data_IF_244288951406
#
_entry.id   IF_244288951406
#
_cell.length_a   1.000
_cell.length_b   1.000
_cell.length_c   1.000
_cell.angle_alpha   90.00
_cell.angle_beta   90.00
_cell.angle_gamma   90.00
#
_symmetry.space_group_name_H-M   'P 1'
#
loop_
_entity.id
_entity.type
_entity.pdbx_description
1 polymer ?
#
# COMPACT_ATOMS: atom_id res chain seq x y z
N UNK A 1 13.07 14.81 -3.53
CA UNK A 1 12.99 15.67 -2.28
C UNK A 1 11.49 14.38 -2.05
N UNK A 2 11.40 13.54 -1.01
CA UNK A 2 10.32 13.03 -0.88
C UNK A 2 8.63 13.83 -1.02
N UNK A 3 7.89 13.88 -1.75
CA UNK A 3 6.56 14.54 -1.37
C UNK A 3 5.47 14.18 -1.42
N UNK A 4 4.30 14.69 -1.01
CA UNK A 4 2.98 13.95 -1.20
C UNK A 4 2.37 14.20 -2.85
N UNK A 5 1.91 12.81 -3.26
CA UNK A 5 1.20 12.57 -4.42
C UNK A 5 2.08 12.57 -5.49
N UNK A 6 3.07 12.20 -4.90
CA UNK A 6 4.27 11.50 -6.34
C UNK A 6 3.95 10.31 -7.05
N UNK A 7 4.24 10.64 -8.65
CA UNK A 7 4.07 9.53 -9.15
C UNK A 7 2.75 9.32 -9.38
N UNK A 8 1.59 9.49 -9.03
CA UNK A 8 0.66 8.67 -9.34
C UNK A 8 -0.17 7.68 -10.24
N UNK A 9 0.39 8.16 -11.50
CA UNK A 9 0.12 7.51 -12.67
C UNK A 9 1.30 6.99 -12.92
N UNK A 10 2.43 7.28 -12.52
CA UNK A 10 3.98 7.24 -13.70
C UNK A 10 5.01 5.78 -12.64
N UNK A 11 4.10 4.84 -12.06
CA UNK A 11 4.95 3.98 -11.52
C UNK A 11 6.11 4.05 -10.93
N UNK A 12 7.00 5.32 -10.58
CA UNK A 12 8.02 5.78 -10.16
C UNK A 12 8.20 5.02 -8.60
N UNK A 13 9.16 4.71 -8.31
CA UNK A 13 9.43 4.27 -6.96
C UNK A 13 8.93 2.89 -7.09
N UNK A 14 8.24 1.80 -7.80
CA UNK A 14 7.49 0.68 -7.59
C UNK A 14 8.81 -0.29 -8.07
N UNK A 15 9.99 0.50 -9.18
CA UNK A 15 10.92 -0.89 -9.71
C UNK A 15 12.07 -0.09 -9.75
N UNK A 16 12.34 0.69 -8.47
CA UNK A 16 13.91 1.00 -8.93
C UNK A 16 14.90 0.80 -8.48
N UNK A 17 15.01 -0.29 -7.50
CA UNK A 17 15.58 -1.47 -6.73
C UNK A 17 16.06 -2.21 -8.32
N UNK A 18 15.75 -2.17 -9.60
CA UNK A 18 16.16 -2.95 -10.72
C UNK A 18 17.26 -3.46 -10.80
N UNK A 19 18.13 -3.47 -9.83
CA UNK A 19 19.32 -4.15 -9.56
C UNK A 19 19.34 -5.51 -8.74
N UNK A 20 18.30 -5.38 -8.00
CA UNK A 20 17.97 -6.67 -6.49
C UNK A 20 17.49 -7.48 -7.81
N UNK A 21 17.86 -9.13 -7.64
CA UNK A 21 16.56 -10.05 -8.01
C UNK A 21 16.23 -10.50 -7.94
N UNK A 22 15.94 -10.27 -6.43
CA UNK A 22 14.36 -10.60 -5.93
C UNK A 22 14.45 -9.55 -5.03
N UNK A 23 13.20 -8.59 -5.03
CA UNK A 23 13.68 -6.98 -4.34
C UNK A 23 12.65 -7.84 -3.02
N UNK A 24 11.87 -8.50 -3.02
CA UNK A 24 10.97 -8.72 -1.77
C UNK A 24 12.11 -9.74 -1.10
N UNK A 25 12.37 -10.83 -1.58
CA UNK A 25 13.63 -11.05 -0.70
C UNK A 25 14.63 -10.58 -0.22
N UNK A 26 15.45 -9.99 -0.91
CA UNK A 26 16.54 -9.37 -0.68
C UNK A 26 16.49 -8.87 0.26
N UNK A 27 15.57 -7.67 0.07
CA UNK A 27 15.09 -6.59 0.87
C UNK A 27 15.07 -6.95 2.44
N UNK A 28 13.60 -8.20 2.42
CA UNK A 28 13.43 -8.72 3.32
C UNK A 28 14.28 -9.22 4.17
N UNK A 29 15.17 -9.68 3.67
CA UNK A 29 16.87 -10.57 4.08
C UNK A 29 17.88 -9.49 4.82
N UNK A 30 17.90 -8.35 3.86
CA UNK A 30 18.88 -7.14 4.56
C UNK A 30 17.90 -5.72 3.93
N UNK A 31 17.73 -4.99 4.86
CA UNK A 31 16.82 -3.89 4.38
C UNK A 31 17.77 -2.80 3.96
N UNK A 32 19.24 -2.99 4.33
CA UNK A 32 20.03 -2.13 3.33
C UNK A 32 20.81 -2.59 2.32
N UNK A 33 20.04 -3.47 1.56
CA UNK A 33 20.57 -4.51 0.36
C UNK A 33 20.30 -3.62 -0.58
N UNK A 34 19.22 -2.34 -0.95
CA UNK A 34 19.00 -1.34 -1.43
C UNK A 34 19.94 0.07 -1.05
N UNK A 35 20.75 0.55 -2.23
CA UNK A 35 21.16 1.75 -1.62
C UNK A 35 20.93 3.24 -2.11
N UNK A 36 21.37 4.09 -1.54
CA UNK A 36 20.81 5.64 -1.79
C UNK A 36 21.73 6.35 -2.95
N UNK A 37 22.38 5.12 -3.64
CA UNK A 37 23.46 5.85 -5.09
C UNK A 37 22.64 5.53 -6.30
N UNK A 38 21.45 4.23 -6.11
CA UNK A 38 20.91 3.76 -7.48
C UNK A 38 19.56 4.01 -7.08
N UNK A 39 19.24 4.61 -6.45
CA UNK A 39 17.62 5.20 -6.14
C UNK A 39 17.41 6.47 -6.34
N UNK A 40 15.88 6.70 -6.97
CA UNK A 40 15.64 7.97 -7.65
C UNK A 40 15.20 8.54 -6.86
N UNK A 41 15.21 10.13 -7.21
CA UNK A 41 15.39 11.51 -6.01
C UNK A 41 14.62 11.41 -5.20
N UNK A 42 13.30 10.86 -5.78
CA UNK A 42 12.31 10.92 -4.79
C UNK A 42 12.69 9.67 -3.37
N UNK A 43 13.08 8.60 -3.73
CA UNK A 43 13.14 7.27 -2.62
C UNK A 43 14.03 7.44 -1.29
N UNK A 44 13.62 7.99 -0.27
CA UNK A 44 14.21 8.01 0.52
C UNK A 44 14.72 7.00 1.51
N UNK A 45 14.60 5.50 1.37
CA UNK A 45 15.12 4.74 1.67
C UNK A 45 16.54 4.66 2.33
N UNK A 46 16.73 4.55 3.32
CA UNK A 46 17.82 4.52 3.98
C UNK A 46 18.82 5.88 3.76
N UNK A 47 18.01 6.66 3.49
CA UNK A 47 18.60 7.80 3.56
C UNK A 47 18.36 9.08 5.01
N UNK A 48 18.89 9.62 5.67
CA UNK A 48 19.15 10.15 6.96
C UNK A 48 17.91 11.34 6.58
N UNK A 49 16.77 11.30 7.70
CA UNK A 49 15.56 12.46 8.12
C UNK A 49 16.61 12.92 9.04
N UNK A 50 15.19 14.39 9.56
CA UNK A 50 15.65 15.71 10.58
C UNK A 50 14.27 14.95 11.34
N UNK A 51 14.39 15.01 12.44
CA UNK A 51 13.67 15.60 13.42
C UNK A 51 12.35 17.19 13.13
N UNK A 52 11.15 16.84 13.21
CA UNK A 52 10.43 17.49 12.41
C UNK A 52 10.00 17.18 10.84
N UNK A 53 10.97 16.77 10.04
CA UNK A 53 10.95 16.98 8.60
C UNK A 53 9.65 16.03 8.15
N UNK A 54 8.67 16.10 7.41
CA UNK A 54 7.81 15.55 6.89
C UNK A 54 8.08 14.47 5.32
N UNK A 55 7.56 13.12 5.81
CA UNK A 55 7.94 11.94 5.13
C UNK A 55 6.51 11.79 4.47
N UNK A 56 6.32 10.97 3.52
CA UNK A 56 5.47 10.18 2.87
C UNK A 56 5.77 8.64 2.11
N UNK A 57 4.95 8.25 3.19
CA UNK A 57 5.31 6.52 2.90
C UNK A 57 4.24 6.31 1.58
N UNK A 58 4.86 6.01 0.32
CA UNK A 58 3.84 5.47 -0.57
C UNK A 58 3.75 4.20 -0.68
N UNK A 59 2.49 3.46 -0.62
CA UNK A 59 2.17 1.71 -0.09
C UNK A 59 1.01 1.38 -1.51
N UNK A 60 1.22 0.35 -2.37
CA UNK A 60 0.70 0.11 -3.25
C UNK A 60 -0.37 -1.20 -3.07
N UNK A 61 -1.53 -1.28 -3.19
CA UNK A 61 -2.22 -2.27 -3.46
C UNK A 61 -2.42 -2.41 -4.63
N UNK A 62 -1.50 -3.97 -5.06
CA UNK A 62 -1.22 -4.65 -6.55
C UNK A 62 -2.62 -5.31 -6.77
N UNK A 63 -3.48 -4.53 -7.89
CA UNK A 63 -4.68 -5.89 -8.65
C UNK A 63 -4.14 -6.09 -9.66
N UNK A 64 -3.31 -6.09 -10.30
CA UNK A 64 -2.72 -6.44 -11.40
C UNK A 64 -2.58 -7.98 -11.95
N UNK A 65 -2.32 -8.88 -10.96
CA UNK A 65 -2.09 -10.10 -10.92
C UNK A 65 -4.16 -10.77 -10.80
N UNK A 66 -4.85 -10.02 -10.90
CA UNK A 66 -6.19 -10.03 -10.50
C UNK A 66 -7.12 -9.82 -12.23
N UNK A 67 -6.93 -11.46 -12.86
CA UNK A 67 -7.08 -11.48 -14.99
C UNK A 67 -8.52 -12.15 -14.49
N UNK A 68 -8.64 -12.18 -15.55
CA UNK A 68 -10.63 -12.30 -16.50
C UNK A 68 -10.56 -13.87 -15.50
N UNK A 69 -9.68 -14.65 -15.19
CA UNK A 69 -9.79 -16.37 -14.66
C UNK A 69 -10.04 -16.36 -13.03
N UNK A 70 -9.58 -14.90 -12.90
CA UNK A 70 -9.60 -15.32 -11.00
C UNK A 70 -10.38 -14.16 -10.11
N UNK A 71 -10.31 -12.51 -10.98
CA UNK A 71 -10.87 -11.55 -10.22
C UNK A 71 -12.09 -12.08 -9.62
N UNK A 72 -13.27 -12.74 -10.61
CA UNK A 72 -14.33 -12.98 -9.91
C UNK A 72 -14.75 -13.88 -8.51
N UNK A 73 -13.79 -14.04 -8.27
CA UNK A 73 -13.54 -14.97 -6.84
C UNK A 73 -13.01 -13.99 -5.98
N UNK A 74 -12.36 -12.69 -6.22
CA UNK A 74 -11.85 -11.84 -4.88
C UNK A 74 -13.17 -11.00 -3.64
N UNK A 75 -13.17 -11.69 -2.60
CA UNK A 75 -14.03 -11.39 -1.79
C UNK A 75 -13.67 -9.71 -1.44
N UNK A 76 -12.58 -9.72 -1.01
CA UNK A 76 -11.90 -8.27 -0.48
C UNK A 76 -10.64 -7.83 -0.78
N UNK A 77 -10.27 -6.57 -1.13
CA UNK A 77 -8.90 -6.57 -1.11
C UNK A 77 -8.08 -5.21 0.58
N UNK A 78 -7.42 -5.05 0.95
CA UNK A 78 -6.97 -4.74 1.56
C UNK A 78 -5.25 -4.63 1.66
N UNK A 79 -4.84 -3.41 2.23
CA UNK A 79 -3.07 -3.46 2.89
C UNK A 79 -3.08 -2.50 4.42
N UNK A 80 -2.04 -3.08 4.59
CA UNK A 80 -1.07 -2.89 5.83
C UNK A 80 -0.30 -2.04 5.97
N UNK A 81 0.04 -1.06 6.50
CA UNK A 81 1.41 -0.33 6.45
C UNK A 81 1.56 -0.21 8.32
N UNK A 82 2.91 -0.80 8.53
CA UNK A 82 3.24 -1.21 10.46
C UNK A 82 4.50 0.12 10.31
N UNK A 83 4.41 0.81 10.89
CA UNK A 83 5.40 2.34 10.31
C UNK A 83 6.10 2.43 12.06
N UNK A 84 7.26 2.57 12.59
CA UNK A 84 7.35 2.67 13.90
C UNK A 84 7.16 4.00 14.86
N UNK A 85 5.59 4.10 15.21
CA UNK A 85 4.93 5.17 15.91
C UNK A 85 5.77 5.20 16.99
N UNK A 86 6.83 5.41 17.37
CA UNK A 86 7.94 5.50 18.90
C UNK A 86 8.48 6.74 17.62
N UNK A 87 9.27 6.36 16.78
CA UNK A 87 9.89 7.67 16.00
C UNK A 87 9.02 8.79 14.71
N UNK A 88 7.61 8.15 14.35
CA UNK A 88 7.01 9.04 13.64
C UNK A 88 5.34 9.17 13.69
N UNK A 89 5.01 10.73 13.80
CA UNK A 89 3.00 10.48 13.79
C UNK A 89 2.92 10.55 12.43
N UNK A 90 1.90 9.93 12.11
CA UNK A 90 1.34 9.97 10.90
C UNK A 90 -0.47 10.56 10.90
N UNK A 91 -0.86 11.30 10.48
CA UNK A 91 -2.00 12.07 10.47
C UNK A 91 -3.26 10.76 9.54
N UNK A 92 -3.70 10.27 9.94
CA UNK A 92 -4.58 9.26 9.50
C UNK A 92 -6.10 10.17 8.92
N UNK A 93 -6.34 10.75 9.20
CA UNK A 93 -6.92 12.20 8.37
C UNK A 93 -6.99 12.83 7.02
N UNK A 94 -5.07 12.71 6.92
CA UNK A 94 -4.71 13.43 5.64
C UNK A 94 -3.80 11.77 4.86
N UNK A 95 -4.13 10.59 5.02
CA UNK A 95 -4.24 9.60 4.03
C UNK A 95 -5.02 10.05 3.00
N UNK A 96 -4.58 9.57 1.88
CA UNK A 96 -5.50 9.68 0.41
C UNK A 96 -4.92 8.55 -0.27
N UNK A 97 -6.16 7.39 -0.84
CA UNK A 97 -5.82 6.58 -1.86
C UNK A 97 -6.00 7.08 -3.12
N UNK A 98 -5.06 6.50 -4.30
CA UNK A 98 -5.50 6.82 -5.46
C UNK A 98 -5.52 5.84 -6.82
N UNK A 99 -6.26 5.92 -7.78
CA UNK A 99 -6.22 5.43 -8.81
C UNK A 99 -4.99 5.58 -9.60
N UNK A 100 -3.90 4.63 -9.93
CA UNK A 100 -3.17 4.58 -10.71
C UNK A 100 -2.74 4.75 -12.08
N UNK A 101 -4.48 4.54 -12.59
CA UNK A 101 -3.89 4.66 -14.32
C UNK A 101 -5.45 5.86 -14.49
N UNK A 102 -5.88 6.65 -13.59
CA UNK A 102 -6.91 7.37 -13.89
C UNK A 102 -6.10 8.72 -13.12
N UNK A 103 -5.52 8.73 -11.63
CA UNK A 103 -4.64 9.46 -11.13
C UNK A 103 -5.83 10.37 -9.91
N UNK A 104 -7.03 9.47 -10.36
CA UNK A 104 -8.35 9.90 -9.03
C UNK A 104 -8.26 10.04 -7.79
N UNK A 105 -8.45 10.21 -6.73
CA UNK A 105 -9.01 10.06 -5.79
C UNK A 105 -9.78 9.19 -5.21
N UNK A 106 -9.33 8.14 -4.68
CA UNK A 106 -10.74 7.34 -4.28
C UNK A 106 -10.76 6.81 -2.94
N UNK A 107 -10.08 7.37 -2.17
CA UNK A 107 -10.28 7.21 -0.70
C UNK A 107 -11.35 6.89 -0.09
N UNK A 108 -12.28 7.42 -0.81
CA UNK A 108 -13.88 7.32 -0.26
C UNK A 108 -13.99 6.06 -0.70
N UNK A 109 -13.18 4.59 -1.54
CA UNK A 109 -13.73 3.13 -1.88
C UNK A 109 -12.85 2.39 -0.44
N UNK A 110 -12.10 3.16 0.82
CA UNK A 110 -11.40 2.34 1.74
C UNK A 110 -11.76 2.55 2.75
N UNK A 111 -11.94 1.67 3.91
CA UNK A 111 -12.16 2.07 5.43
C UNK A 111 -10.58 1.75 6.06
N UNK A 112 -10.07 3.54 5.92
CA UNK A 112 -8.76 3.68 6.55
C UNK A 112 -9.14 3.75 8.03
N UNK A 113 -8.03 2.82 8.78
CA UNK A 113 -8.16 3.26 10.19
C UNK A 113 -6.84 3.28 10.45
N UNK A 114 -6.04 4.26 11.46
CA UNK A 114 -4.32 4.34 12.28
C UNK A 114 -4.64 3.95 13.71
N UNK A 115 -4.18 3.03 13.73
CA UNK A 115 -4.55 2.40 15.16
C UNK A 115 -2.90 1.50 15.66
N UNK A 116 -2.07 1.90 16.91
CA UNK A 116 -1.53 1.25 17.30
C UNK A 116 0.29 1.04 16.62
N UNK A 117 0.38 2.38 15.60
CA UNK A 117 1.49 1.91 15.02
C UNK A 117 1.35 1.53 13.29
N UNK A 118 -0.21 0.74 13.00
CA UNK A 118 -0.74 0.19 12.20
C UNK A 118 -1.58 0.85 11.01
N UNK A 119 -1.44 1.49 10.24
CA UNK A 119 -2.28 1.64 8.88
C UNK A 119 -2.75 0.55 8.19
N UNK A 120 -4.34 0.58 8.38
CA UNK A 120 -4.66 -0.69 7.74
C UNK A 120 -6.20 0.18 6.64
N UNK A 121 -6.12 -0.56 5.37
CA UNK A 121 -6.86 0.16 4.38
C UNK A 121 -8.04 -0.96 3.75
N UNK A 122 -9.02 -0.94 4.20
CA UNK A 122 -9.95 -1.97 3.39
C UNK A 122 -11.23 -1.85 2.07
N UNK A 123 -11.06 -2.64 1.06
CA UNK A 123 -12.29 -1.95 0.41
C UNK A 123 -13.78 -2.12 1.06
N UNK A 124 -14.50 -0.75 0.85
CA UNK A 124 -15.15 -0.93 1.75
C UNK A 124 -16.75 -2.07 1.11
N UNK A 125 -17.87 -1.51 1.99
CA UNK A 125 -18.95 -2.34 1.83
C UNK A 125 -19.16 -1.71 0.75
N UNK A 126 -20.05 -2.56 0.01
CA UNK A 126 -20.89 -2.07 -1.27
C UNK A 126 -20.38 -2.01 -2.73
N UNK A 127 -18.76 -2.70 -2.59
CA UNK A 127 -18.58 -2.76 -3.57
C UNK A 127 -18.41 -4.26 -4.01
N UNK A 128 -19.11 -4.55 -3.58
CA UNK A 128 -19.41 -6.56 -3.79
C UNK A 128 -21.08 -6.66 -4.93
N UNK A 129 -20.89 -7.71 -5.16
CA UNK A 129 -22.00 -8.80 -6.30
C UNK A 129 -22.23 -9.71 -5.21
N UNK A 130 -23.66 -10.15 -5.06
CA UNK A 130 -23.61 -12.06 -5.29
C UNK A 130 -23.52 -12.87 -5.99
N UNK A 131 -22.91 -14.18 -5.92
CA UNK A 131 -22.80 -15.25 -7.06
C UNK A 131 -24.22 -15.82 -7.34
N UNK A 132 -25.40 -15.46 -6.75
CA UNK A 132 -26.61 -15.76 -6.80
C UNK A 132 -27.04 -17.41 -6.48
N UNK A 133 -25.24 -17.91 -5.92
CA UNK A 133 -25.92 -19.06 -4.88
C UNK A 133 -26.32 -19.41 -3.52
N UNK A 134 -26.71 -20.68 -2.90
CA UNK A 134 -27.81 -20.74 -1.93
C UNK A 134 -27.15 -19.98 -0.20
N UNK A 135 -25.30 -19.91 -0.62
CA UNK A 135 -25.44 -19.13 0.68
C UNK A 135 -24.92 -17.73 0.29
N UNK A 136 -24.82 -16.88 -0.69
CA UNK A 136 -25.43 -15.81 -0.90
C UNK A 136 -23.53 -15.58 -0.97
N UNK A 137 -23.03 -16.05 -1.46
CA UNK A 137 -21.38 -15.45 -1.06
C UNK A 137 -21.27 -14.55 -2.31
N UNK A 138 -20.44 -13.49 -1.61
CA UNK A 138 -20.20 -12.32 -1.82
C UNK A 138 -18.42 -11.90 -2.47
N UNK A 139 -18.35 -11.13 -4.17
CA UNK A 139 -17.49 -11.17 -4.32
C UNK A 139 -17.13 -9.75 -4.85
N UNK A 140 -15.97 -9.23 -5.19
CA UNK A 140 -16.27 -8.03 -5.23
C UNK A 140 -16.78 -7.64 -7.07
N UNK A 141 -17.90 -6.71 -7.14
CA UNK A 141 -18.31 -6.54 -8.33
C UNK A 141 -17.11 -5.35 -8.94
N UNK A 142 -16.87 -6.34 -10.26
CA UNK A 142 -15.82 -4.98 -11.20
C UNK A 142 -16.71 -4.34 -11.72
N UNK A 143 -17.74 -4.34 -11.63
CA UNK A 143 -18.30 -2.92 -12.75
C UNK A 143 -18.53 -1.30 -11.76
N UNK A 144 -17.78 -1.92 -10.41
CA UNK A 144 -17.95 -0.66 -8.90
C UNK A 144 -16.46 -0.68 -8.62
N UNK A 145 -15.80 -1.35 -9.03
CA UNK A 145 -14.18 -1.86 -8.33
C UNK A 145 -13.40 -2.39 -9.35
N UNK A 146 -12.09 -1.67 -9.99
CA UNK A 146 -11.76 -1.89 -11.38
C UNK A 146 -10.05 -2.96 -10.55
N UNK A 147 -10.26 -3.54 -11.65
CA UNK A 147 -8.73 -4.32 -11.15
C UNK A 147 -7.72 -4.35 -12.65
N UNK A 148 -6.48 -4.39 -12.58
CA UNK A 148 -5.84 -4.53 -13.37
C UNK A 148 -4.46 -3.19 -13.13
N UNK A 149 -4.70 -2.67 -12.19
CA UNK A 149 -4.50 -1.26 -11.85
C UNK A 149 -3.49 -1.62 -10.38
N UNK A 150 -2.80 0.05 -9.72
CA UNK A 150 -2.29 -0.24 -8.19
C UNK A 150 -3.56 0.88 -7.64
N UNK A 151 -3.45 0.61 -6.34
CA UNK A 151 -4.16 1.61 -5.65
C UNK A 151 -3.50 1.91 -4.29
N UNK A 152 -2.90 3.73 -4.72
CA UNK A 152 -1.95 4.10 -4.19
C UNK A 152 -2.21 5.23 -3.17
N UNK A 153 -1.45 4.47 -1.43
CA UNK A 153 -2.19 5.04 -0.03
C UNK A 153 -0.58 6.21 -0.20
N UNK A 154 -0.96 7.46 -0.34
CA UNK A 154 0.14 8.67 0.56
C UNK A 154 -0.17 8.78 1.58
N UNK A 155 0.99 8.23 2.61
CA UNK A 155 0.49 8.21 3.75
C UNK A 155 1.76 9.52 4.43
N UNK A 156 1.37 10.43 5.23
CA UNK A 156 1.93 11.85 5.27
C UNK A 156 2.24 11.30 7.23
N UNK A 157 3.97 11.40 7.40
CA UNK A 157 4.19 11.15 8.58
C UNK A 157 5.31 12.11 8.99
N UNK A 158 5.25 12.59 10.23
CA UNK A 158 6.40 13.55 10.72
C UNK A 158 7.37 12.60 11.63
N UNK A 159 8.60 12.85 11.35
CA UNK A 159 9.64 12.41 12.31
C UNK A 159 9.35 13.21 14.00
N UNK A 160 9.61 12.52 14.99
CA UNK A 160 8.92 13.11 16.31
C UNK A 160 10.36 13.86 17.02
N UNK A 161 9.65 14.70 17.67
CA UNK A 161 11.25 15.78 17.56
C UNK A 161 12.01 15.50 18.88
N UNK A 162 11.84 14.02 19.73
CA UNK A 162 12.50 13.30 20.73
C UNK A 162 13.12 12.19 20.41
N UNK A 163 13.03 11.74 18.98
CA UNK A 163 13.62 10.55 18.66
C UNK A 163 15.26 11.00 18.58
N UNK A 164 16.15 10.04 19.26
CA UNK A 164 17.67 9.69 19.54
C UNK A 164 18.30 10.36 18.04
N UNK A 165 19.17 10.75 18.01
CA UNK A 165 19.79 10.78 16.88
C UNK A 165 20.52 9.07 16.48
N UNK A 166 20.89 8.87 15.24
CA UNK A 166 21.08 7.71 14.51
C UNK A 166 20.23 6.84 15.12
N UNK A 167 18.92 6.66 15.59
CA UNK A 167 18.04 6.03 15.17
C UNK A 167 17.50 5.20 13.78
N UNK A 168 16.97 4.14 13.58
CA UNK A 168 16.82 3.91 12.24
C UNK A 168 15.09 3.77 12.29
N UNK A 169 14.44 4.45 11.30
CA UNK A 169 12.96 4.33 11.38
C UNK A 169 12.63 3.71 10.36
N UNK A 170 11.99 2.15 10.67
CA UNK A 170 11.27 1.08 10.17
C UNK A 170 9.46 1.76 9.81
N UNK A 171 9.52 1.05 8.08
CA UNK A 171 8.29 0.60 7.66
C UNK A 171 8.51 -0.37 7.20
N UNK A 172 6.85 -1.19 7.29
CA UNK A 172 6.21 -2.73 6.51
C UNK A 172 5.47 -2.51 6.18
N UNK A 173 5.01 -2.82 4.59
CA UNK A 173 3.73 -2.88 4.23
C UNK A 173 3.23 -4.36 3.97
N UNK A 174 1.97 -4.70 3.75
CA UNK A 174 1.64 -5.70 3.55
C UNK A 174 0.67 -6.13 3.03
N UNK A 175 0.17 -6.18 1.92
CA UNK A 175 -1.30 -6.56 1.08
C UNK A 175 -1.62 -8.23 1.30
N UNK A 176 -3.38 -7.66 1.27
CA UNK A 176 -4.81 -8.83 2.09
C UNK A 176 -5.13 -8.95 1.12
N UNK A 177 -5.91 -9.92 0.56
CA UNK A 177 -6.69 -10.30 -0.48
C UNK A 177 -7.63 -11.95 0.42
N UNK A 178 -8.61 -11.55 0.48
CA UNK A 178 -9.58 -12.78 0.70
C UNK A 178 -10.06 -13.32 -0.80
N UNK A 179 -9.89 -14.59 -1.12
CA UNK A 179 -10.55 -15.24 -2.44
C UNK A 179 -11.55 -16.63 -1.99
N UNK A 180 -12.37 -16.07 -2.52
CA UNK A 180 -13.45 -17.41 -2.81
C UNK A 180 -12.72 -18.50 -3.82
N UNK A 181 -12.70 -20.18 -3.00
CA UNK A 181 -12.50 -21.14 -3.96
C UNK A 181 -13.79 -21.59 -4.61
N UNK A 182 -13.97 -21.40 -5.55
CA UNK A 182 -14.98 -22.31 -6.04
C UNK A 182 -15.11 -24.14 -6.22
N UNK A 183 -14.49 -24.42 -6.16
CA UNK A 183 -14.10 -26.17 -6.06
C UNK A 183 -14.52 -26.52 -4.88
N UNK A 184 -15.07 -26.05 -3.83
CA UNK A 184 -14.66 -26.23 -2.60
C UNK A 184 -16.54 -26.86 -1.74
N UNK A 185 -17.43 -26.48 -3.39
CA UNK A 185 -18.87 -26.64 -2.95
C UNK A 185 -19.15 -27.93 -4.16
N UNK A 186 -18.73 -28.58 -3.20
CA UNK A 186 -19.68 -30.68 -3.68
C UNK A 186 -20.48 -30.71 -2.64
#
# INVERSE_FOLDING_TARGET
MNTAKFSITDNKLLDDDSELADKYNDTNANPYADKADNNEAENINTKSVKRGEKIYYQVWLDTTKFDAANKDNVQTVGITDDFDETKVDVDGSAIKAYDSVTGADVTDKFDIKVENGVMTATLKAGFTKSLGDAENTQIIDTTKFEFGRYYKFDIPATVKADVPGGSDIENTAAQVVNYYNPVSKT
#
